data_IF_868678366422
#
_entry.id   IF_868678366422
#
_cell.length_a   1.000
_cell.length_b   1.000
_cell.length_c   1.000
_cell.angle_alpha   90.00
_cell.angle_beta   90.00
_cell.angle_gamma   90.00
#
_symmetry.space_group_name_H-M   'P 1'
#
loop_
_entity.id
_entity.type
_entity.pdbx_description
1 polymer ?
#
# COMPACT_ATOMS: atom_id res chain seq x y z
N UNK A 1 -3.68 -32.39 -5.31
CA UNK A 1 -4.79 -32.09 -4.71
C UNK A 1 -5.32 -30.57 -4.42
N UNK A 2 -6.33 -30.44 -4.75
CA UNK A 2 -7.27 -28.98 -5.02
C UNK A 2 -8.04 -28.46 -3.45
N UNK A 3 -7.38 -27.58 -2.88
CA UNK A 3 -7.85 -27.25 -1.80
C UNK A 3 -9.08 -25.93 -2.16
N UNK A 4 -10.31 -26.04 -1.34
CA UNK A 4 -11.36 -25.17 -2.13
C UNK A 4 -11.62 -24.48 -0.57
N UNK A 5 -11.76 -22.97 -0.45
CA UNK A 5 -12.40 -22.60 0.70
C UNK A 5 -13.99 -22.31 0.48
N UNK A 6 -15.03 -22.22 1.03
CA UNK A 6 -16.02 -21.84 1.18
C UNK A 6 -16.41 -20.16 1.58
N UNK A 7 -15.65 -19.96 2.23
CA UNK A 7 -15.54 -18.44 2.56
C UNK A 7 -14.35 -17.56 1.76
N UNK A 8 -14.68 -16.24 1.90
CA UNK A 8 -13.19 -15.80 1.54
C UNK A 8 -12.23 -15.81 2.96
N UNK A 9 -10.77 -15.60 2.34
CA UNK A 9 -9.60 -16.23 3.38
C UNK A 9 -9.88 -14.20 4.02
N UNK A 10 -8.79 -14.14 4.91
CA UNK A 10 -8.86 -12.84 5.72
C UNK A 10 -7.67 -12.10 5.20
N UNK A 11 -7.50 -10.90 4.72
CA UNK A 11 -6.52 -10.28 3.73
C UNK A 11 -5.44 -9.76 5.23
N UNK A 12 -4.38 -9.70 4.47
CA UNK A 12 -2.96 -9.75 5.47
C UNK A 12 -2.67 -10.55 6.76
N UNK A 13 -2.98 -11.91 6.36
CA UNK A 13 -3.26 -13.44 6.58
C UNK A 13 -2.15 -14.54 6.43
N UNK A 14 -1.73 -15.32 7.15
CA UNK A 14 -0.87 -16.38 6.93
C UNK A 14 -1.86 -17.57 7.37
N UNK A 15 -2.15 -18.78 5.90
CA UNK A 15 -2.42 -19.66 6.12
C UNK A 15 -1.31 -20.68 5.71
N UNK A 16 -1.67 -21.60 6.99
CA UNK A 16 -0.80 -23.10 6.97
C UNK A 16 -1.24 -24.07 6.84
N UNK A 17 -1.30 -25.24 5.74
CA UNK A 17 -1.61 -26.02 5.37
C UNK A 17 -0.78 -27.35 5.44
N UNK A 18 -1.44 -28.10 6.59
CA UNK A 18 -0.35 -29.70 7.05
C UNK A 18 -1.12 -30.62 6.44
N UNK A 19 -0.45 -31.46 5.46
CA UNK A 19 -1.15 -32.89 4.91
C UNK A 19 -0.65 -33.77 6.01
N UNK A 20 -1.20 -34.68 6.68
CA UNK A 20 -0.83 -35.65 7.27
C UNK A 20 -0.06 -36.65 7.02
N UNK A 21 1.19 -37.14 8.29
CA UNK A 21 2.06 -38.21 7.67
C UNK A 21 0.75 -39.68 7.51
N UNK A 22 -0.23 -39.52 7.84
CA UNK A 22 -1.26 -40.79 7.54
C UNK A 22 -1.82 -40.69 6.26
N UNK A 23 -1.53 -39.87 5.60
CA UNK A 23 -1.54 -40.03 3.85
C UNK A 23 -0.93 -41.06 3.26
N UNK A 24 -1.90 -42.22 2.81
CA UNK A 24 -1.17 -43.26 2.19
C UNK A 24 -1.34 -43.08 0.34
N UNK A 25 -1.01 -43.19 -0.83
CA UNK A 25 -1.24 -43.76 -1.81
C UNK A 25 -2.11 -44.42 -2.17
N UNK A 26 -2.29 -45.31 -3.23
CA UNK A 26 -3.23 -46.43 -3.49
C UNK A 26 -2.45 -47.94 -3.35
N UNK A 27 -1.43 -47.74 -3.03
CA UNK A 27 -0.44 -48.72 -2.66
C UNK A 27 -0.20 -48.89 -1.31
N UNK A 28 -0.37 -48.09 -0.60
CA UNK A 28 -0.01 -47.84 1.16
C UNK A 28 0.81 -47.56 1.48
N UNK A 29 1.88 -46.67 0.23
CA UNK A 29 2.97 -45.77 0.68
C UNK A 29 2.85 -44.89 1.65
N UNK A 30 3.05 -44.69 2.36
CA UNK A 30 2.98 -43.54 3.48
C UNK A 30 3.67 -42.13 2.67
N UNK A 31 3.21 -41.20 2.98
CA UNK A 31 3.49 -39.33 2.51
C UNK A 31 4.97 -39.50 3.05
N UNK A 32 6.04 -38.85 2.18
CA UNK A 32 7.24 -38.53 2.23
C UNK A 32 7.17 -36.88 2.35
N UNK A 33 6.63 -35.99 3.69
CA UNK A 33 6.71 -34.78 3.76
C UNK A 33 7.81 -34.08 3.33
N UNK A 34 9.49 -34.86 3.64
CA UNK A 34 9.95 -33.50 3.75
C UNK A 34 10.95 -34.14 2.48
N UNK A 35 10.73 -34.89 1.64
CA UNK A 35 10.91 -35.40 0.35
C UNK A 35 12.89 -36.06 0.87
N UNK A 36 12.60 -36.92 1.99
CA UNK A 36 13.77 -37.52 2.23
C UNK A 36 14.27 -38.83 1.38
N UNK A 37 12.83 -39.43 1.13
CA UNK A 37 13.24 -40.56 0.51
C UNK A 37 12.13 -41.96 1.47
N UNK A 38 12.09 -41.24 2.75
CA UNK A 38 11.12 -42.09 3.79
C UNK A 38 9.77 -41.66 3.93
N UNK A 39 8.70 -42.28 4.04
CA UNK A 39 7.49 -41.87 4.14
C UNK A 39 7.54 -42.27 5.30
N UNK A 40 6.01 -41.47 5.93
CA UNK A 40 5.99 -41.30 7.46
C UNK A 40 5.72 -39.51 8.03
N UNK A 41 6.15 -38.71 7.30
CA UNK A 41 6.24 -37.63 7.72
C UNK A 41 4.95 -36.41 7.01
N UNK A 42 4.81 -35.46 7.80
CA UNK A 42 3.94 -34.62 7.22
C UNK A 42 4.71 -33.55 6.31
N UNK A 43 3.76 -32.95 5.37
CA UNK A 43 3.74 -32.02 4.50
C UNK A 43 3.05 -30.50 5.18
N UNK A 44 3.98 -29.92 5.37
CA UNK A 44 3.39 -28.18 5.96
C UNK A 44 3.94 -27.23 4.85
N UNK A 45 2.88 -26.65 4.26
CA UNK A 45 3.40 -25.07 3.40
C UNK A 45 2.62 -23.82 4.20
N UNK A 46 3.13 -22.97 4.05
CA UNK A 46 2.58 -21.52 4.55
C UNK A 46 2.36 -20.75 3.38
N UNK A 47 1.17 -19.78 3.34
CA UNK A 47 0.76 -18.88 2.41
C UNK A 47 0.38 -17.64 3.24
N UNK A 48 1.38 -16.34 2.66
CA UNK A 48 1.02 -15.17 3.07
C UNK A 48 0.01 -14.92 1.89
N UNK A 49 -1.30 -14.31 2.89
CA UNK A 49 -1.94 -13.01 2.13
C UNK A 49 -1.85 -11.62 2.00
N UNK A 50 -1.65 -10.99 1.03
CA UNK A 50 -1.02 -9.85 0.57
C UNK A 50 -2.38 -8.88 1.35
N UNK A 51 -2.01 -7.92 1.86
CA UNK A 51 -2.72 -6.56 2.11
C UNK A 51 -3.91 -6.66 0.59
N UNK A 52 -5.13 -6.36 1.35
CA UNK A 52 -6.50 -5.47 0.35
C UNK A 52 -5.88 -4.13 -0.13
N UNK A 53 -5.92 -4.58 -1.49
CA UNK A 53 -5.74 -3.18 -1.80
C UNK A 53 -3.47 -3.03 -2.48
N UNK A 54 -3.14 -4.22 -2.25
CA UNK A 54 -1.58 -4.59 -2.50
C UNK A 54 -1.91 -5.15 -4.16
N UNK A 55 -1.94 -4.93 -4.90
CA UNK A 55 -2.48 -4.96 -6.09
C UNK A 55 -0.84 -6.04 -6.95
N UNK A 56 0.07 -5.76 -6.44
CA UNK A 56 1.50 -6.07 -6.86
C UNK A 56 2.17 -6.95 -6.03
N UNK A 57 1.19 -7.42 -5.33
CA UNK A 57 1.41 -8.29 -3.97
C UNK A 57 3.09 -8.54 -3.26
N UNK A 58 3.85 -6.88 -3.53
CA UNK A 58 4.91 -7.07 -2.42
C UNK A 58 4.90 -6.89 -1.68
N UNK A 59 3.78 -6.83 -0.16
CA UNK A 59 2.97 -6.66 1.18
C UNK A 59 3.15 -4.91 1.38
N UNK A 60 3.44 -4.21 0.41
CA UNK A 60 3.42 -2.44 1.01
C UNK A 60 1.92 -1.92 0.00
N UNK A 61 1.42 -1.10 0.34
CA UNK A 61 0.34 -0.61 -0.17
C UNK A 61 1.31 1.02 -0.61
N UNK A 62 1.47 1.10 -1.58
CA UNK A 62 2.31 2.42 -2.37
C UNK A 62 1.68 3.17 -3.79
N UNK A 63 2.29 4.23 -3.84
CA UNK A 63 2.41 4.49 -5.08
C UNK A 63 1.56 3.79 -6.42
N UNK A 64 2.44 2.68 -6.37
CA UNK A 64 2.62 1.32 -7.66
C UNK A 64 0.82 0.48 -7.60
N UNK A 65 0.69 0.53 -6.25
CA UNK A 65 -1.19 -0.12 -5.90
C UNK A 65 -2.29 1.54 -6.01
N UNK A 66 -1.95 2.63 -5.68
CA UNK A 66 -2.68 3.52 -6.25
C UNK A 66 -2.54 3.65 -7.75
N UNK A 67 -1.76 3.78 -8.84
CA UNK A 67 -1.24 3.67 -10.06
C UNK A 67 -2.61 2.36 -10.58
N UNK A 68 -2.49 1.29 -10.34
CA UNK A 68 -3.21 0.04 -10.46
C UNK A 68 -4.83 0.54 -9.89
N UNK A 69 -5.11 0.67 -8.55
CA UNK A 69 -6.16 1.19 -8.10
C UNK A 69 -7.13 2.30 -9.42
N UNK A 70 -6.18 3.52 -9.98
CA UNK A 70 -6.16 4.59 -10.74
C UNK A 70 -6.54 4.14 -12.11
N UNK A 71 -6.24 3.25 -12.57
CA UNK A 71 -6.85 2.18 -13.44
C UNK A 71 -7.66 1.37 -13.42
N UNK A 72 -8.34 1.08 -12.22
CA UNK A 72 -9.97 0.18 -12.09
C UNK A 72 -10.61 1.80 -12.58
N UNK A 73 -10.13 2.68 -11.07
CA UNK A 73 -11.36 3.87 -11.56
C UNK A 73 -11.72 4.79 -12.79
N UNK A 74 -10.67 4.62 -13.48
CA UNK A 74 -10.51 5.19 -14.38
C UNK A 74 -11.55 4.19 -16.01
N UNK A 75 -11.42 3.08 -15.47
CA UNK A 75 -12.19 1.96 -16.57
C UNK A 75 -13.52 1.96 -16.18
N UNK A 76 -13.62 1.72 -14.57
CA UNK A 76 -15.06 1.45 -14.32
C UNK A 76 -14.81 0.03 -14.28
N UNK A 77 -13.61 -0.93 -13.44
CA UNK A 77 -13.23 -1.86 -13.96
C UNK A 77 -13.09 -2.95 -12.76
N UNK A 78 -14.05 -3.59 -12.57
CA UNK A 78 -14.34 -4.94 -11.48
C UNK A 78 -13.34 -5.79 -10.83
N UNK A 79 -12.28 -5.91 -11.93
CA UNK A 79 -11.09 -6.49 -11.63
C UNK A 79 -9.94 -5.96 -10.63
N UNK A 80 -10.35 -5.23 -10.00
CA UNK A 80 -10.02 -3.64 -9.19
C UNK A 80 -10.45 -3.43 -8.00
N UNK A 81 -11.56 -4.58 -7.83
CA UNK A 81 -12.58 -3.86 -6.79
C UNK A 81 -12.16 -4.52 -5.23
N UNK A 82 -12.38 -3.69 -4.24
CA UNK A 82 -11.46 -4.09 -3.21
C UNK A 82 -13.01 -4.14 -1.98
N UNK A 83 -14.01 -4.09 -2.61
CA UNK A 83 -15.17 -3.82 -1.42
C UNK A 83 -16.92 -4.12 -1.96
N UNK A 84 -17.47 -4.49 -0.86
CA UNK A 84 -17.55 -4.10 0.00
C UNK A 84 -16.90 -5.48 1.34
N UNK A 85 -16.32 -4.92 1.97
CA UNK A 85 -15.42 -5.92 3.00
C UNK A 85 -15.81 -5.62 4.08
N UNK A 86 -16.14 -6.67 5.46
CA UNK A 86 -16.52 -7.07 7.05
C UNK A 86 -14.65 -7.04 7.24
N UNK A 87 -15.08 -7.09 8.80
CA UNK A 87 -14.08 -7.27 9.70
C UNK A 87 -13.32 -6.27 10.34
N UNK A 88 -12.01 -6.41 10.78
CA UNK A 88 -11.09 -5.32 11.38
C UNK A 88 -9.71 -5.36 10.44
N UNK A 89 -9.54 -4.08 9.99
CA UNK A 89 -8.54 -3.91 9.42
C UNK A 89 -7.20 -4.05 10.51
N UNK A 90 -5.82 -4.68 9.28
CA UNK A 90 -5.92 -5.16 8.20
C UNK A 90 -6.29 -6.73 7.85
N UNK A 91 -7.22 -7.50 8.98
CA UNK A 91 -7.95 -8.87 8.74
C UNK A 91 -9.16 -8.52 8.52
N UNK A 92 -9.20 -8.26 7.30
CA UNK A 92 -10.71 -7.93 6.36
C UNK A 92 -11.15 -8.92 5.48
N UNK A 93 -12.21 -9.45 5.50
CA UNK A 93 -13.13 -10.27 4.42
C UNK A 93 -13.64 -9.39 3.68
N UNK A 94 -13.17 -10.10 2.24
CA UNK A 94 -13.99 -9.03 0.97
C UNK A 94 -14.84 -9.45 0.38
N UNK A 95 -16.20 -8.69 0.14
CA UNK A 95 -17.32 -9.74 -0.18
C UNK A 95 -17.76 -8.93 -1.49
N UNK A 96 -16.94 -9.18 -2.78
CA UNK A 96 -17.15 -8.65 -4.30
C UNK A 96 -18.65 -8.31 -4.72
N UNK A 97 -18.93 -7.51 -4.58
CA UNK A 97 -20.21 -7.11 -5.64
C UNK A 97 -20.75 -6.69 -6.80
N UNK A 98 -19.29 -6.60 -7.79
CA UNK A 98 -19.09 -6.47 -9.11
C UNK A 98 -19.77 -4.76 -9.37
N UNK A 99 -18.84 -4.49 -8.32
CA UNK A 99 -18.86 -2.52 -8.71
C UNK A 99 -17.87 -2.01 -8.36
N UNK A 100 -17.83 -1.25 -9.32
CA UNK A 100 -15.87 -0.02 -8.98
C UNK A 100 -16.68 1.15 -8.32
N UNK A 101 -16.74 1.15 -6.70
CA UNK A 101 -17.69 2.42 -6.28
C UNK A 101 -16.62 2.75 -5.18
N UNK A 102 -17.62 3.85 -3.90
CA UNK A 102 -16.48 5.09 -3.28
C UNK A 102 -16.53 3.76 -1.96
N UNK A 103 -17.36 2.24 -2.26
CA UNK A 103 -16.33 1.33 -1.02
C UNK A 103 -15.45 1.05 -1.47
N UNK A 104 -15.16 0.88 -2.75
CA UNK A 104 -13.79 0.29 -2.94
C UNK A 104 -12.45 1.49 -2.49
N UNK A 105 -12.92 2.90 -3.05
CA UNK A 105 -11.77 3.68 -2.71
C UNK A 105 -11.39 3.96 -0.96
N UNK A 106 -13.13 3.92 -0.70
CA UNK A 106 -12.76 3.50 1.31
C UNK A 106 -11.58 2.41 1.77
N UNK A 107 -12.32 0.91 1.13
CA UNK A 107 -11.07 0.22 1.34
C UNK A 107 -10.01 0.13 0.92
N UNK A 108 -9.47 0.88 -0.01
CA UNK A 108 -7.90 1.83 -0.35
C UNK A 108 -7.26 2.54 0.39
N UNK A 109 -7.98 3.64 0.51
CA UNK A 109 -7.63 4.40 2.01
C UNK A 109 -7.78 3.94 3.12
N UNK A 110 -8.24 3.03 3.60
CA UNK A 110 -8.80 2.80 5.21
C UNK A 110 -7.12 2.02 5.08
N UNK A 111 -6.96 1.11 4.33
CA UNK A 111 -5.66 -0.19 4.35
C UNK A 111 -4.68 1.02 3.88
N UNK A 112 -4.68 1.98 3.34
CA UNK A 112 -3.03 2.47 2.76
C UNK A 112 -3.11 3.66 4.63
N UNK A 113 -3.92 3.77 4.85
CA UNK A 113 -3.61 4.51 6.28
C UNK A 113 -3.29 3.56 7.65
N UNK A 114 -3.81 2.58 7.38
CA UNK A 114 -3.35 1.71 8.37
C UNK A 114 -1.62 0.59 8.14
N UNK A 115 -1.49 0.77 6.75
CA UNK A 115 -0.31 0.76 6.70
C UNK A 115 0.76 1.72 6.92
N UNK A 116 0.49 3.13 6.79
CA UNK A 116 1.64 3.73 6.82
C UNK A 116 1.24 4.07 7.97
N UNK A 117 0.70 3.81 9.38
CA UNK A 117 0.77 4.03 10.25
C UNK A 117 1.47 2.93 11.22
N UNK A 118 0.90 1.98 11.06
CA UNK A 118 2.07 0.72 11.34
C UNK A 118 3.42 0.31 10.85
N UNK A 119 3.44 1.00 9.80
CA UNK A 119 4.91 0.40 8.76
C UNK A 119 5.33 1.84 8.24
N UNK A 120 5.89 2.58 9.58
CA UNK A 120 6.77 3.50 8.53
C UNK A 120 8.24 3.31 8.23
N UNK A 121 7.68 3.06 7.61
CA UNK A 121 9.66 2.41 6.69
C UNK A 121 10.11 4.30 6.29
N UNK A 122 11.36 4.58 6.94
CA UNK A 122 11.81 5.70 6.87
C UNK A 122 12.24 5.30 5.30
N UNK A 123 11.71 6.02 4.00
CA UNK A 123 11.92 5.85 2.53
C UNK A 123 13.51 5.33 2.43
N UNK A 124 14.25 4.58 2.28
CA UNK A 124 15.63 4.27 1.97
C UNK A 124 15.77 5.03 0.62
N UNK A 125 15.67 5.88 0.43
CA UNK A 125 16.16 6.77 -0.92
C UNK A 125 15.74 5.50 -2.29
N UNK A 126 14.72 6.38 -2.74
CA UNK A 126 14.15 5.60 -4.01
C UNK A 126 14.93 5.75 -5.02
N UNK A 127 15.72 5.09 -5.61
CA UNK A 127 16.70 5.36 -6.96
C UNK A 127 15.72 5.46 -7.73
N UNK A 128 15.85 7.16 -8.68
CA UNK A 128 15.12 7.82 -9.59
C UNK A 128 14.72 7.16 -10.82
N UNK A 129 13.53 6.37 -10.82
CA UNK A 129 12.96 5.28 -11.69
C UNK A 129 11.47 6.12 -11.68
N UNK A 130 11.12 7.41 -12.04
CA UNK A 130 10.08 8.09 -11.78
C UNK A 130 10.27 9.39 -12.79
N UNK A 131 9.51 10.01 -13.23
CA UNK A 131 9.60 11.41 -14.12
C UNK A 131 9.96 12.11 -13.06
N UNK A 132 11.04 13.55 -13.47
CA UNK A 132 11.51 14.42 -12.56
C UNK A 132 10.08 15.38 -12.02
N UNK A 133 10.16 15.42 -10.46
CA UNK A 133 9.18 16.41 -10.40
C UNK A 133 10.09 17.40 -9.42
N UNK A 134 9.69 18.53 -10.22
CA UNK A 134 10.47 19.93 -9.63
C UNK A 134 10.10 20.46 -8.79
N UNK A 135 11.06 20.77 -7.81
CA UNK A 135 10.79 20.86 -6.11
C UNK A 135 11.19 22.38 -6.29
N UNK A 136 10.46 23.25 -6.06
CA UNK A 136 11.10 24.64 -5.54
C UNK A 136 10.51 24.85 -4.08
N UNK A 137 11.30 25.05 -3.05
CA UNK A 137 11.24 25.82 -1.61
C UNK A 137 11.77 27.29 -1.34
N UNK A 138 10.43 27.80 -0.95
CA UNK A 138 10.31 28.97 -0.38
C UNK A 138 9.87 29.39 1.06
N UNK A 139 9.72 30.14 1.52
CA UNK A 139 9.83 30.56 2.98
C UNK A 139 8.66 29.76 3.69
N UNK A 140 7.67 30.06 3.01
CA UNK A 140 6.15 29.56 3.77
C UNK A 140 5.68 28.25 2.66
N UNK A 141 6.30 27.89 1.85
CA UNK A 141 5.65 26.69 1.15
C UNK A 141 6.97 25.89 0.11
N UNK A 142 6.38 24.86 0.49
CA UNK A 142 7.04 23.91 -1.17
C UNK A 142 6.20 23.94 -2.42
N UNK A 143 6.72 23.85 -3.53
CA UNK A 143 5.59 23.93 -4.71
C UNK A 143 6.33 22.87 -5.53
N UNK A 144 6.21 22.09 -5.78
CA UNK A 144 6.18 20.79 -6.73
C UNK A 144 5.43 20.96 -8.04
N UNK A 145 6.40 20.73 -8.60
CA UNK A 145 5.62 20.87 -10.57
C UNK A 145 5.45 19.51 -10.49
N UNK A 146 4.07 18.62 -10.62
CA UNK A 146 3.82 17.32 -11.21
C UNK A 146 3.36 17.40 -12.70
N UNK A 147 4.36 16.09 -13.27
CA UNK A 147 4.18 15.91 -14.67
C UNK A 147 2.42 15.24 -14.80
N UNK A 148 2.00 15.78 -16.03
CA UNK A 148 0.88 15.21 -15.78
C UNK A 148 0.31 14.08 -16.90
N UNK A 149 1.41 13.25 -17.52
CA UNK A 149 1.09 12.18 -18.05
C UNK A 149 1.80 11.26 -16.62
N UNK A 150 1.44 11.61 -15.63
CA UNK A 150 2.03 10.10 -14.46
C UNK A 150 0.62 10.22 -14.11
N UNK A 151 0.12 8.48 -13.70
CA UNK A 151 -1.02 7.84 -13.26
C UNK A 151 -1.24 8.21 -11.75
N UNK A 152 0.19 8.16 -11.11
CA UNK A 152 0.44 8.35 -9.67
C UNK A 152 1.14 9.37 -9.24
N UNK A 153 1.44 9.81 -8.32
CA UNK A 153 2.43 9.65 -7.32
C UNK A 153 2.83 9.59 -5.85
N UNK A 154 4.07 9.74 -5.48
CA UNK A 154 3.79 9.71 -3.80
C UNK A 154 5.15 10.72 -3.83
N UNK A 155 4.92 11.37 -2.44
CA UNK A 155 5.97 12.52 -2.32
C UNK A 155 6.07 12.04 -0.85
N UNK A 156 7.35 12.17 -0.12
CA UNK A 156 7.59 12.18 1.56
C UNK A 156 8.59 13.20 1.71
N UNK A 157 8.09 13.96 2.51
CA UNK A 157 8.82 15.34 3.21
C UNK A 157 9.14 15.06 4.90
N UNK A 158 10.51 14.64 4.68
CA UNK A 158 11.58 14.22 6.21
C UNK A 158 11.79 15.26 6.56
N UNK A 159 11.62 15.63 7.73
CA UNK A 159 11.91 16.91 8.49
C UNK A 159 12.29 17.26 10.16
N UNK A 160 13.13 17.79 10.65
CA UNK A 160 13.46 17.86 11.84
C UNK A 160 12.18 17.74 12.35
N UNK A 161 11.92 17.26 13.60
CA UNK A 161 10.70 17.17 14.39
C UNK A 161 10.41 18.40 15.01
N UNK A 162 9.47 18.87 15.45
CA UNK A 162 9.20 20.04 15.99
C UNK A 162 9.53 21.70 15.40
N UNK A 163 10.10 21.46 14.22
CA UNK A 163 11.11 22.34 13.60
C UNK A 163 10.23 23.08 12.26
N UNK A 164 9.37 22.38 11.80
CA UNK A 164 8.10 22.79 11.04
C UNK A 164 6.90 22.15 11.37
N UNK A 165 5.81 22.91 10.86
CA UNK A 165 4.79 22.52 10.68
C UNK A 165 4.44 22.85 9.17
N UNK A 166 3.61 21.28 8.66
CA UNK A 166 3.18 21.33 7.51
C UNK A 166 1.54 21.49 7.21
N UNK A 167 1.18 22.58 6.51
CA UNK A 167 -0.13 22.42 6.35
C UNK A 167 -1.06 22.01 5.26
N UNK A 168 -1.96 21.57 5.31
CA UNK A 168 -3.18 20.86 4.29
C UNK A 168 -3.04 21.69 2.83
N UNK A 169 -2.61 20.84 2.29
CA UNK A 169 -2.82 21.75 0.58
C UNK A 169 -4.20 21.49 0.59
N UNK A 170 -4.69 22.71 -0.07
CA UNK A 170 -6.16 22.55 -0.56
C UNK A 170 -6.60 22.11 -1.78
N UNK A 171 -6.82 20.76 -2.01
CA UNK A 171 -7.15 20.54 -3.71
C UNK A 171 -8.50 19.87 -3.45
N UNK A 172 -9.49 20.17 -4.85
CA UNK A 172 -10.51 19.88 -5.11
C UNK A 172 -10.42 18.60 -6.01
N UNK A 173 -11.51 17.15 -5.91
CA UNK A 173 -11.77 17.06 -7.24
C UNK A 173 -10.81 15.93 -7.70
N UNK A 174 -9.66 15.42 -6.46
CA UNK A 174 -8.84 14.36 -6.82
C UNK A 174 -8.64 13.36 -5.65
N UNK A 175 -8.25 12.41 -5.61
CA UNK A 175 -7.69 11.39 -4.69
C UNK A 175 -6.60 11.81 -4.13
N UNK A 176 -6.33 12.37 -3.65
CA UNK A 176 -5.02 12.79 -2.52
C UNK A 176 -5.22 12.21 -0.88
N UNK A 177 -4.42 11.41 -0.81
CA UNK A 177 -4.00 10.69 0.46
C UNK A 177 -3.07 11.57 1.69
N UNK A 178 -2.62 12.34 2.58
CA UNK A 178 -2.10 12.48 3.27
C UNK A 178 -1.78 11.85 4.83
N UNK A 179 -0.75 11.82 5.11
CA UNK A 179 -0.45 11.00 6.49
C UNK A 179 0.58 11.65 6.96
N UNK A 180 0.79 11.99 8.48
CA UNK A 180 1.81 12.57 9.30
C UNK A 180 1.80 11.82 10.64
N UNK A 181 3.54 11.61 10.42
CA UNK A 181 4.04 11.17 11.80
C UNK A 181 5.12 12.27 12.21
N UNK A 182 4.29 13.17 13.58
CA UNK A 182 4.93 13.97 14.23
C UNK A 182 6.22 13.75 14.93
N UNK A 183 5.88 12.26 15.22
CA UNK A 183 7.50 12.43 16.06
C UNK A 183 8.81 12.00 15.58
N UNK A 184 8.46 11.29 14.18
CA UNK A 184 9.62 11.22 13.56
C UNK A 184 9.56 12.41 12.22
N UNK A 185 9.07 13.32 11.98
CA UNK A 185 8.99 14.28 11.22
C UNK A 185 8.85 13.59 9.78
N UNK A 186 7.95 12.84 9.59
CA UNK A 186 7.54 12.50 8.64
C UNK A 186 6.52 12.76 8.11
N UNK A 187 6.27 13.43 6.74
CA UNK A 187 5.03 13.98 5.86
C UNK A 187 4.77 13.19 4.72
N UNK A 188 4.29 11.84 4.49
CA UNK A 188 3.67 11.15 3.15
C UNK A 188 2.21 12.10 2.72
N UNK A 189 2.44 11.91 1.08
CA UNK A 189 1.59 12.57 0.23
C UNK A 189 1.79 11.52 -0.57
N UNK A 190 0.04 10.52 -1.30
CA UNK A 190 -0.16 9.64 -2.02
C UNK A 190 -1.06 10.32 -3.18
N UNK A 191 -0.80 10.58 -4.27
CA UNK A 191 -2.08 10.80 -4.98
C UNK A 191 -2.12 11.07 -6.63
N UNK A 192 -3.15 11.16 -7.17
CA UNK A 192 -3.04 10.66 -8.51
C UNK A 192 -3.15 12.76 -9.04
N UNK A 193 -2.48 13.09 -9.77
CA UNK A 193 -2.18 14.07 -10.50
C UNK A 193 -3.03 14.85 -11.06
N UNK A 194 -3.59 15.99 -11.25
CA UNK A 194 -4.49 16.35 -11.21
C UNK A 194 -4.96 18.06 -11.87
N UNK A 195 -3.40 18.51 -10.92
CA UNK A 195 -2.55 19.92 -11.38
C UNK A 195 -0.86 19.96 -11.91
N UNK A 196 -0.83 20.87 -12.24
CA UNK A 196 0.64 20.78 -12.96
C UNK A 196 1.50 21.46 -11.42
N UNK A 197 1.09 22.02 -10.76
CA UNK A 197 2.05 22.02 -9.01
C UNK A 197 0.73 22.32 -8.10
N UNK A 198 1.46 21.33 -6.88
CA UNK A 198 1.36 21.18 -5.80
C UNK A 198 1.92 21.91 -5.00
N UNK A 199 0.87 22.69 -3.90
CA UNK A 199 1.27 23.80 -3.17
C UNK A 199 1.38 23.14 -1.69
N UNK A 200 2.54 23.50 -1.32
CA UNK A 200 2.14 22.37 0.45
C UNK A 200 3.02 23.28 1.33
N UNK A 201 1.63 24.63 1.67
CA UNK A 201 2.35 25.48 2.84
C UNK A 201 2.98 24.77 4.06
N UNK A 202 4.31 25.55 4.89
CA UNK A 202 5.23 25.21 5.43
C UNK A 202 5.33 26.44 6.96
N UNK A 203 5.50 26.01 7.69
CA UNK A 203 5.67 26.95 9.25
C UNK A 203 7.07 26.66 9.92
N UNK A 204 8.05 27.24 9.67
CA UNK A 204 8.88 27.07 10.41
C UNK A 204 9.32 27.94 11.90
N UNK A 205 9.05 26.75 12.78
CA UNK A 205 9.52 27.13 14.14
C UNK A 205 10.33 26.71 14.40
N UNK A 206 11.78 26.36 14.29
CA UNK A 206 13.00 26.28 14.67
C UNK A 206 14.30 26.33 14.21
N UNK A 207 15.17 27.08 14.95
CA UNK A 207 16.81 27.26 14.38
C UNK A 207 17.40 25.98 13.54
N UNK A 208 18.01 25.55 12.74
CA UNK A 208 18.63 24.40 12.12
C UNK A 208 18.03 23.64 11.97
N UNK A 209 16.59 23.43 10.97
CA UNK A 209 15.47 23.08 10.80
C UNK A 209 16.49 22.26 9.34
N UNK A 210 16.06 21.36 9.13
CA UNK A 210 16.39 20.06 7.75
C UNK A 210 14.84 19.71 7.60
N UNK A 211 15.36 19.85 6.14
CA UNK A 211 13.80 19.21 5.42
C UNK A 211 14.87 18.40 3.77
N UNK A 212 14.41 17.01 3.59
CA UNK A 212 14.79 16.76 2.62
C UNK A 212 13.12 16.01 1.82
N UNK A 213 13.09 15.58 1.05
CA UNK A 213 11.89 15.81 -0.11
C UNK A 213 12.42 14.69 -1.13
N UNK A 214 11.84 13.24 -1.07
CA UNK A 214 11.87 11.90 -1.72
C UNK A 214 10.60 12.38 -2.64
N UNK A 215 10.62 11.81 -3.90
CA UNK A 215 9.25 11.34 -4.43
C UNK A 215 9.29 10.02 -5.62
N UNK A 216 8.11 9.00 -6.19
CA UNK A 216 8.23 8.22 -7.17
C UNK A 216 6.87 8.67 -7.91
N UNK A 217 7.40 9.08 -9.01
CA UNK A 217 6.00 8.77 -10.27
C UNK A 217 5.73 7.73 -11.03
N UNK A 218 4.66 7.55 -11.32
CA UNK A 218 4.50 6.04 -12.33
C UNK A 218 3.19 6.53 -13.12
#
# INVERSE_FOLDING_TARGET
IKIVYETSLAAWDTITVTLSDQITNIYGYALDGNNDGTGGDSYTVQYNIPMLGDYNNDFQINVDDLAQFMIGLGNDSTAYELGPFSGEIPHVFVSLDQKFDVEDVMAFVMMWNWYVTNNIVAFTSYEDEGLPITIEAEYDSIYLDIPQDLSAYQVQIQYTPGSFFIGQSKKKDELFLTHEEHALGVYTIMAQPGQSKLVIPIEIRGRGASISISYKGI
#
